data_IF_855292463914
#
_entry.id   IF_855292463914
#
_cell.length_a   1.000
_cell.length_b   1.000
_cell.length_c   1.000
_cell.angle_alpha   90.00
_cell.angle_beta   90.00
_cell.angle_gamma   90.00
#
_symmetry.space_group_name_H-M   'P 1'
#
loop_
_entity.id
_entity.type
_entity.pdbx_description
1 polymer ?
#
# COMPACT_ATOMS: atom_id res chain seq x y z
N UNK A 1 33.83 36.86 8.19
CA UNK A 1 33.75 36.94 6.44
C UNK A 1 32.42 36.05 6.12
N UNK A 2 31.45 36.80 6.01
CA UNK A 2 30.37 36.21 5.02
C UNK A 2 30.15 35.49 4.20
N UNK A 3 29.63 34.05 3.94
CA UNK A 3 29.30 33.54 2.95
C UNK A 3 27.88 32.72 2.74
N UNK A 4 27.15 33.95 2.10
CA UNK A 4 26.19 33.28 1.80
C UNK A 4 26.03 31.78 0.21
N UNK A 5 24.96 31.12 0.77
CA UNK A 5 24.72 30.06 -0.02
C UNK A 5 23.32 30.59 -0.46
N UNK A 6 23.08 30.94 -1.55
CA UNK A 6 22.27 30.76 -2.74
C UNK A 6 21.46 29.07 -3.71
N UNK A 7 20.87 28.60 -2.68
CA UNK A 7 20.20 27.00 -3.79
C UNK A 7 19.04 27.53 -4.59
N UNK A 8 19.52 27.46 -6.04
CA UNK A 8 18.39 27.50 -6.81
C UNK A 8 18.01 26.11 -6.96
N UNK A 9 16.79 26.01 -6.83
CA UNK A 9 15.37 24.89 -7.37
C UNK A 9 15.51 25.11 -8.75
N UNK A 10 15.64 24.27 -9.14
CA UNK A 10 15.00 24.31 -10.94
C UNK A 10 14.36 22.72 -10.86
N UNK A 11 13.24 22.79 -10.93
CA UNK A 11 12.13 22.27 -11.75
C UNK A 11 13.03 21.42 -12.87
N UNK A 12 12.82 20.67 -13.02
CA UNK A 12 13.03 20.09 -14.67
C UNK A 12 12.27 18.75 -15.09
N UNK A 13 11.22 19.03 -15.65
CA UNK A 13 9.87 17.96 -16.23
C UNK A 13 10.50 17.89 -17.70
N UNK A 14 10.95 16.76 -17.70
CA UNK A 14 10.73 16.77 -19.86
C UNK A 14 10.02 15.06 -19.63
N UNK A 15 8.98 14.94 -20.09
CA UNK A 15 8.27 13.95 -20.84
C UNK A 15 8.75 13.17 -22.00
N UNK A 16 8.39 11.87 -22.26
CA UNK A 16 8.40 11.10 -22.45
C UNK A 16 7.49 11.17 -24.06
N UNK A 17 8.14 11.56 -25.19
CA UNK A 17 7.60 11.08 -26.26
C UNK A 17 8.67 10.59 -27.02
N UNK A 18 8.50 9.51 -27.81
CA UNK A 18 9.23 8.48 -28.93
C UNK A 18 8.11 8.54 -29.83
N UNK A 19 7.83 9.37 -30.60
CA UNK A 19 7.18 9.18 -32.24
C UNK A 19 7.75 8.75 -32.82
N UNK A 20 7.31 7.57 -33.35
CA UNK A 20 7.45 6.69 -34.58
C UNK A 20 6.23 7.05 -35.60
N UNK A 21 6.90 7.31 -37.34
CA UNK A 21 6.38 7.27 -38.57
C UNK A 21 5.37 8.34 -38.58
N UNK A 22 5.67 8.82 -40.28
CA UNK A 22 4.66 8.80 -40.94
C UNK A 22 5.09 10.30 -41.95
N UNK A 23 5.69 10.56 -43.16
CA UNK A 23 5.88 11.68 -44.04
C UNK A 23 4.96 11.36 -44.75
N UNK A 24 3.98 12.46 -45.12
CA UNK A 24 4.03 12.51 -46.74
C UNK A 24 3.06 13.98 -46.65
N UNK A 25 3.57 14.34 -47.76
CA UNK A 25 2.89 16.14 -47.94
C UNK A 25 1.69 16.38 -49.03
N UNK A 26 0.77 17.52 -48.87
CA UNK A 26 0.42 18.33 -49.56
C UNK A 26 -0.51 19.50 -48.78
N UNK A 27 -0.83 20.24 -49.73
CA UNK A 27 -1.24 21.88 -49.51
C UNK A 27 -2.92 21.61 -49.38
N UNK A 28 -3.21 22.82 -48.09
CA UNK A 28 -4.42 23.42 -48.19
C UNK A 28 -6.22 22.78 -48.79
N UNK A 29 -7.31 23.38 -47.72
CA UNK A 29 -7.11 24.51 -47.07
C UNK A 29 -7.81 24.72 -45.73
N UNK A 30 -7.94 25.67 -45.23
CA UNK A 30 -8.40 26.36 -43.82
C UNK A 30 -10.22 25.73 -43.73
N UNK A 31 -10.39 25.13 -42.56
CA UNK A 31 -11.78 25.34 -42.13
C UNK A 31 -11.95 25.40 -40.46
N UNK A 32 -12.33 26.45 -39.86
CA UNK A 32 -13.12 26.34 -38.90
C UNK A 32 -12.44 26.25 -37.70
N UNK A 33 -12.56 26.89 -36.68
CA UNK A 33 -12.80 27.43 -35.30
C UNK A 33 -12.48 26.21 -34.63
N UNK A 34 -12.10 26.17 -33.77
CA UNK A 34 -11.78 25.13 -32.40
C UNK A 34 -10.80 26.51 -31.02
N UNK A 35 -11.53 27.20 -30.92
CA UNK A 35 -11.48 27.96 -29.21
C UNK A 35 -11.90 26.96 -29.15
N UNK A 36 -11.17 25.70 -28.64
CA UNK A 36 -11.54 24.88 -27.00
C UNK A 36 -10.70 25.70 -26.40
N UNK A 37 -11.61 26.42 -25.20
CA UNK A 37 -11.39 26.85 -24.30
C UNK A 37 -10.47 26.05 -23.25
N UNK A 38 -9.31 26.22 -23.36
CA UNK A 38 -8.34 25.18 -22.46
C UNK A 38 -9.18 24.63 -20.58
N UNK A 39 -10.04 25.83 -20.26
CA UNK A 39 -10.29 25.46 -18.69
C UNK A 39 -11.85 24.94 -19.17
N UNK A 40 -12.45 24.67 -19.84
CA UNK A 40 -13.09 24.25 -20.46
C UNK A 40 -12.99 22.91 -20.70
N UNK A 41 -12.05 22.64 -21.01
CA UNK A 41 -11.24 21.29 -21.52
C UNK A 41 -10.55 20.55 -19.89
N UNK A 42 -10.33 21.47 -19.45
CA UNK A 42 -9.73 20.49 -18.17
C UNK A 42 -11.29 20.52 -16.75
N UNK A 43 -12.52 21.50 -17.08
CA UNK A 43 -13.33 21.32 -16.49
C UNK A 43 -14.49 19.85 -16.55
N UNK A 44 -14.07 19.60 -18.34
CA UNK A 44 -14.74 18.72 -18.51
C UNK A 44 -14.17 17.24 -18.07
N UNK A 45 -13.00 16.92 -18.03
CA UNK A 45 -11.99 16.04 -17.78
C UNK A 45 -12.37 16.00 -16.40
N UNK A 46 -12.03 16.81 -15.48
CA UNK A 46 -12.32 17.15 -14.12
C UNK A 46 -13.70 16.05 -13.74
N UNK A 47 -15.00 16.96 -14.24
CA UNK A 47 -16.13 16.24 -14.10
C UNK A 47 -16.40 14.94 -14.93
N UNK A 48 -16.24 14.17 -15.64
CA UNK A 48 -15.71 12.86 -16.69
C UNK A 48 -14.86 12.12 -15.28
N UNK A 49 -14.15 12.70 -14.82
CA UNK A 49 -13.61 11.78 -13.82
C UNK A 49 -14.10 11.76 -12.51
N UNK A 50 -15.27 12.35 -12.00
CA UNK A 50 -15.91 12.42 -10.95
C UNK A 50 -16.53 11.71 -11.34
N UNK A 51 -17.46 11.78 -12.75
CA UNK A 51 -18.35 11.02 -12.97
C UNK A 51 -18.34 9.11 -13.03
N UNK A 52 -16.57 9.18 -13.26
CA UNK A 52 -16.34 7.90 -14.05
C UNK A 52 -16.22 7.29 -12.36
N UNK A 53 -15.81 7.97 -11.27
CA UNK A 53 -15.62 7.67 -9.91
C UNK A 53 -16.86 7.40 -9.13
N UNK A 54 -17.77 7.94 -9.11
CA UNK A 54 -19.15 7.82 -8.95
C UNK A 54 -19.70 6.23 -9.36
N UNK A 55 -19.55 6.39 -10.49
CA UNK A 55 -19.86 4.87 -11.24
C UNK A 55 -19.32 3.76 -10.89
N UNK A 56 -18.11 3.84 -10.66
CA UNK A 56 -17.10 3.08 -10.06
C UNK A 56 -17.74 2.69 -8.58
N UNK A 57 -17.62 3.58 -7.87
CA UNK A 57 -18.29 3.31 -6.67
C UNK A 57 -19.65 2.92 -6.27
N UNK A 58 -20.61 3.49 -7.38
CA UNK A 58 -21.94 3.33 -6.97
C UNK A 58 -21.61 1.40 -7.65
N UNK A 59 -21.11 0.86 -8.29
CA UNK A 59 -20.92 -0.13 -8.85
C UNK A 59 -20.16 -1.47 -8.13
N UNK A 60 -19.47 -0.75 -7.31
CA UNK A 60 -18.78 -1.59 -5.86
C UNK A 60 -19.45 -1.92 -5.32
N UNK A 61 -20.51 -0.94 -4.78
CA UNK A 61 -21.78 -1.11 -3.79
C UNK A 61 -22.77 -1.84 -4.13
N UNK A 62 -23.12 -2.17 -5.53
CA UNK A 62 -24.11 -2.87 -6.21
C UNK A 62 -23.43 -4.23 -6.35
N UNK A 63 -22.13 -4.09 -5.94
CA UNK A 63 -21.48 -6.01 -5.97
C UNK A 63 -20.62 -6.31 -5.31
N UNK A 64 -21.37 -6.07 -3.86
CA UNK A 64 -21.54 -6.24 -2.23
C UNK A 64 -19.47 -5.91 -2.02
N UNK A 65 -18.81 -4.96 -2.46
CA UNK A 65 -17.63 -5.11 -2.13
C UNK A 65 -17.73 -4.17 -0.74
N UNK A 66 -16.90 -4.28 0.53
CA UNK A 66 -16.57 -3.27 1.85
C UNK A 66 -16.28 -2.18 0.81
N UNK A 67 -17.34 -1.10 2.48
CA UNK A 67 -16.78 0.58 2.12
C UNK A 67 -15.97 0.05 3.00
N UNK A 68 -14.98 1.71 3.25
CA UNK A 68 -13.93 1.80 3.98
C UNK A 68 -14.40 1.68 5.10
N UNK A 69 -15.66 2.54 5.31
CA UNK A 69 -16.64 2.92 6.66
C UNK A 69 -17.15 1.55 6.99
N UNK A 70 -17.81 0.81 6.33
CA UNK A 70 -17.43 -0.93 7.28
C UNK A 70 -16.11 -1.77 7.67
N UNK A 71 -15.41 -1.22 6.94
CA UNK A 71 -14.18 -1.47 7.77
C UNK A 71 -13.46 -1.00 8.64
N UNK A 72 -14.04 0.24 8.82
CA UNK A 72 -13.96 0.59 10.56
C UNK A 72 -14.35 0.56 11.44
N UNK A 73 -15.79 -0.25 11.53
CA UNK A 73 -16.50 -0.96 12.02
C UNK A 73 -15.95 -2.21 12.88
N UNK A 74 -15.17 -2.74 12.68
CA UNK A 74 -14.21 -3.77 12.50
C UNK A 74 -13.84 -3.89 13.62
N UNK A 75 -13.49 -4.83 14.95
CA UNK A 75 -13.33 -4.70 16.33
C UNK A 75 -12.97 -6.19 16.60
N UNK A 76 -11.65 -6.09 17.03
CA UNK A 76 -11.05 -7.46 18.38
C UNK A 76 -11.03 -6.89 19.36
N UNK A 77 -10.79 -8.07 20.50
CA UNK A 77 -11.49 -7.63 21.73
C UNK A 77 -9.81 -7.12 22.23
N UNK A 78 -10.20 -6.20 23.18
CA UNK A 78 -8.69 -5.69 24.11
C UNK A 78 -7.79 -4.58 22.86
N UNK A 79 -8.34 -4.65 21.65
CA UNK A 79 -7.66 -3.42 20.41
C UNK A 79 -8.18 -2.46 20.10
N UNK A 80 -7.14 -1.61 19.66
CA UNK A 80 -8.06 -0.38 18.67
C UNK A 80 -7.12 -0.19 17.46
N UNK A 81 -8.34 0.07 16.64
CA UNK A 81 -8.23 -0.12 15.15
C UNK A 81 -7.69 1.06 14.74
N UNK A 82 -6.91 0.99 13.96
CA UNK A 82 -5.96 2.00 13.15
C UNK A 82 -6.58 2.56 11.49
N UNK A 83 -6.98 3.19 11.76
CA UNK A 83 -7.72 3.54 10.36
C UNK A 83 -6.56 3.96 9.23
N UNK A 84 -5.71 4.97 9.68
CA UNK A 84 -4.47 4.92 8.43
C UNK A 84 -4.11 3.90 7.60
N UNK A 85 -4.28 2.64 8.37
CA UNK A 85 -3.86 1.38 8.05
C UNK A 85 -4.48 0.72 7.51
N UNK A 86 -6.23 0.99 7.49
CA UNK A 86 -7.07 0.13 7.47
C UNK A 86 -7.34 0.40 5.97
N UNK A 87 -7.78 -1.12 5.11
CA UNK A 87 -8.31 -0.34 4.04
C UNK A 87 -9.33 -1.83 3.67
N UNK A 88 -9.84 -1.47 2.19
CA UNK A 88 -10.49 -2.56 1.64
C UNK A 88 -9.39 -3.09 0.56
N UNK A 89 -9.72 -4.51 0.95
CA UNK A 89 -8.86 -5.76 -0.01
C UNK A 89 -9.53 -6.48 -0.88
N UNK A 90 -8.64 -6.75 -2.04
CA UNK A 90 -9.34 -7.23 -2.79
C UNK A 90 -8.30 -7.99 -3.74
N UNK A 91 -7.36 -9.32 -2.93
CA UNK A 91 -6.60 -10.09 -3.39
C UNK A 91 -6.64 -11.23 -2.48
N UNK A 92 -6.70 -12.02 -3.71
CA UNK A 92 -6.71 -13.54 -3.07
C UNK A 92 -6.54 -14.38 -1.71
N UNK A 93 -7.13 -14.89 -1.56
CA UNK A 93 -8.19 -15.84 -1.67
C UNK A 93 -9.54 -14.69 -0.91
N UNK A 94 -9.16 -13.76 -0.53
CA UNK A 94 -10.25 -12.98 0.56
C UNK A 94 -10.83 -11.11 -0.46
N UNK A 95 -10.30 -11.67 -2.00
CA UNK A 95 -10.92 -10.46 -2.71
C UNK A 95 -12.80 -9.99 -1.78
N UNK A 96 -12.87 -8.42 -1.73
CA UNK A 96 -14.08 -7.71 -1.46
C UNK A 96 -14.38 -7.96 0.25
N UNK A 97 -12.77 -7.76 0.58
CA UNK A 97 -12.97 -7.54 2.19
C UNK A 97 -12.63 -6.78 2.42
N UNK A 98 -12.00 -6.27 4.22
CA UNK A 98 -11.83 -5.61 4.91
C UNK A 98 -10.34 -5.88 5.49
N UNK A 99 -8.81 -5.46 4.84
CA UNK A 99 -7.54 -5.52 5.91
C UNK A 99 -7.59 -4.47 6.59
N UNK A 100 -7.67 -4.90 8.04
CA UNK A 100 -7.91 -4.07 9.57
C UNK A 100 -6.56 -4.33 10.28
N UNK A 101 -5.80 -3.27 10.50
CA UNK A 101 -4.61 -3.30 11.77
C UNK A 101 -5.35 -2.99 12.84
N UNK A 102 -4.89 -3.52 13.96
CA UNK A 102 -5.08 -3.14 15.03
C UNK A 102 -3.86 -2.60 15.78
N UNK A 103 -3.87 -2.08 16.77
CA UNK A 103 -2.82 -1.85 18.03
C UNK A 103 -3.44 -2.18 19.45
N UNK A 104 -1.99 -2.64 20.10
CA UNK A 104 -2.02 -2.71 21.23
C UNK A 104 -1.88 -1.69 22.67
N UNK A 105 -3.55 -1.16 22.88
CA UNK A 105 -3.06 -0.11 23.85
C UNK A 105 -1.93 -0.21 25.18
N UNK A 106 -2.86 -1.63 25.50
CA UNK A 106 -1.72 -1.73 26.94
C UNK A 106 0.32 -1.38 26.23
N UNK A 107 0.85 -1.62 25.04
CA UNK A 107 1.79 -1.53 24.64
C UNK A 107 2.18 0.35 24.15
N UNK A 108 1.24 0.79 24.12
CA UNK A 108 0.99 1.97 23.83
C UNK A 108 1.28 3.06 24.65
N UNK A 109 1.63 3.48 25.26
CA UNK A 109 2.06 5.18 26.32
C UNK A 109 0.58 5.70 26.22
N UNK A 110 0.25 6.37 25.23
CA UNK A 110 -1.00 7.11 24.81
C UNK A 110 -1.32 6.95 23.86
N UNK A 111 -2.61 7.82 23.37
CA UNK A 111 -3.21 7.94 21.72
C UNK A 111 -2.57 8.19 20.37
N UNK A 112 -1.57 9.03 20.95
CA UNK A 112 -0.69 9.76 19.84
C UNK A 112 0.68 8.87 19.79
N UNK A 113 0.63 8.08 20.58
CA UNK A 113 1.99 6.95 20.30
C UNK A 113 1.68 6.51 18.85
N UNK A 114 2.66 5.61 18.38
CA UNK A 114 2.91 4.74 17.24
C UNK A 114 2.00 3.71 17.82
N UNK A 115 1.46 2.63 17.10
CA UNK A 115 0.35 1.72 16.73
C UNK A 115 0.81 0.35 17.27
N UNK A 116 1.94 0.49 18.47
CA UNK A 116 2.68 -0.40 18.93
C UNK A 116 1.83 -1.84 19.01
N UNK A 117 2.21 -3.35 18.91
CA UNK A 117 1.88 -4.51 19.28
C UNK A 117 0.79 -4.49 18.08
N UNK A 118 1.00 -3.95 16.67
CA UNK A 118 0.04 -4.29 15.67
C UNK A 118 0.19 -5.50 14.97
N UNK A 119 -1.67 -5.91 15.08
CA UNK A 119 -2.06 -6.90 14.30
C UNK A 119 -2.75 -6.60 13.42
N UNK A 120 -2.78 -7.69 12.31
CA UNK A 120 -3.70 -7.92 10.73
C UNK A 120 -5.04 -8.52 10.92
N UNK A 121 -5.95 -8.21 10.29
CA UNK A 121 -6.58 -9.09 10.38
C UNK A 121 -7.88 -8.89 8.73
N UNK A 122 -8.21 -10.37 8.83
CA UNK A 122 -9.31 -10.18 7.24
C UNK A 122 -10.46 -10.00 7.60
N UNK A 123 -11.27 -8.87 7.56
CA UNK A 123 -12.98 -9.24 7.82
C UNK A 123 -13.79 -9.26 6.97
N UNK A 124 -14.31 -10.09 6.89
CA UNK A 124 -15.63 -10.22 5.73
C UNK A 124 -17.31 -9.84 6.31
N UNK A 125 -17.94 -9.13 6.60
CA UNK A 125 -19.36 -8.97 6.37
C UNK A 125 -19.13 -8.67 8.14
N UNK A 126 -18.25 -8.19 8.43
CA UNK A 126 -18.10 -7.62 9.70
C UNK A 126 -17.22 -8.87 10.67
N UNK A 127 -16.90 -10.39 10.36
CA UNK A 127 -16.88 -11.15 10.81
C UNK A 127 -15.19 -11.10 10.83
N UNK A 128 -14.39 -11.28 11.80
CA UNK A 128 -13.13 -12.06 11.73
C UNK A 128 -12.97 -13.09 11.19
N UNK A 129 -12.31 -13.02 9.80
CA UNK A 129 -12.13 -14.69 9.20
C UNK A 129 -10.85 -15.13 8.92
N UNK A 130 -9.78 -14.10 9.51
CA UNK A 130 -8.14 -14.44 9.33
C UNK A 130 -7.33 -13.51 10.17
N UNK A 131 -6.77 -14.38 10.80
CA UNK A 131 -5.55 -13.39 11.32
C UNK A 131 -4.29 -14.04 10.96
N UNK A 132 -3.65 -12.60 10.72
CA UNK A 132 -2.15 -13.08 10.23
C UNK A 132 -1.16 -13.48 10.86
N UNK A 133 -0.40 -14.29 10.77
CA UNK A 133 1.11 -14.73 11.69
C UNK A 133 1.60 -13.41 12.02
N UNK A 134 2.19 -13.69 13.57
CA UNK A 134 2.96 -12.47 14.19
C UNK A 134 3.89 -11.71 13.42
N UNK A 135 3.74 -10.79 12.81
CA UNK A 135 4.65 -9.94 12.37
C UNK A 135 5.84 -9.40 12.50
N UNK A 136 6.30 -9.43 14.54
CA UNK A 136 7.04 -9.69 15.17
C UNK A 136 7.72 -10.50 15.85
N UNK A 137 7.75 -11.81 15.71
CA UNK A 137 7.26 -12.98 16.48
C UNK A 137 7.60 -12.49 18.05
N UNK A 138 6.85 -12.21 18.19
CA UNK A 138 6.58 -12.32 19.64
C UNK A 138 7.37 -10.63 20.64
N UNK A 139 8.40 -10.07 19.98
CA UNK A 139 8.69 -8.99 20.09
C UNK A 139 7.20 -7.54 20.42
N UNK A 140 7.58 -7.18 21.68
CA UNK A 140 6.61 -6.23 21.90
C UNK A 140 7.42 -4.75 21.73
N UNK A 141 6.90 -4.23 21.90
CA UNK A 141 6.70 -2.35 21.64
C UNK A 141 7.29 -2.18 19.65
N UNK A 142 6.65 -3.29 19.15
CA UNK A 142 7.06 -2.88 17.95
C UNK A 142 5.69 -2.58 17.20
N UNK A 143 6.02 -1.72 15.82
CA UNK A 143 4.51 -0.85 15.19
C UNK A 143 5.32 -1.33 13.62
N UNK A 144 3.89 -0.95 12.73
CA UNK A 144 4.22 -1.07 11.41
C UNK A 144 4.04 0.74 10.87
N UNK A 145 5.43 0.61 9.93
CA UNK A 145 5.72 1.65 8.68
C UNK A 145 4.93 1.46 8.09
N UNK A 146 4.70 0.49 6.86
CA UNK A 146 4.21 0.77 5.65
C UNK A 146 4.19 -1.02 5.30
N UNK A 147 2.84 -1.43 4.63
CA UNK A 147 2.82 -2.58 3.75
C UNK A 147 3.03 -2.52 2.66
N UNK A 148 2.65 -3.14 1.73
CA UNK A 148 3.03 -3.91 0.52
C UNK A 148 2.31 -4.70 -0.41
N UNK A 149 1.57 -4.92 -1.28
CA UNK A 149 0.65 -5.97 -1.81
C UNK A 149 1.46 -6.51 -3.09
N UNK A 150 2.39 -7.70 -3.25
CA UNK A 150 3.01 -7.88 -4.86
C UNK A 150 3.23 -9.67 -5.26
N UNK A 151 3.15 -9.89 -5.88
CA UNK A 151 3.46 -11.10 -6.24
C UNK A 151 4.87 -11.77 -6.60
N UNK A 152 5.63 -11.58 -5.52
CA UNK A 152 6.73 -11.65 -5.40
C UNK A 152 7.81 -12.80 -6.32
N UNK A 153 6.88 -14.17 -5.93
CA UNK A 153 7.53 -15.04 -6.69
C UNK A 153 6.80 -15.31 -7.93
N UNK A 154 5.82 -14.37 -8.31
CA UNK A 154 5.00 -14.36 -9.74
C UNK A 154 4.18 -15.61 -9.74
N UNK A 155 3.35 -16.14 -8.97
CA UNK A 155 2.69 -17.38 -8.83
C UNK A 155 1.19 -17.14 -9.00
N UNK A 156 1.18 -15.63 -9.05
CA UNK A 156 -0.46 -14.92 -9.30
C UNK A 156 -1.14 -14.64 -8.24
N UNK A 157 -0.52 -15.06 -7.06
CA UNK A 157 -1.10 -14.84 -5.42
C UNK A 157 -0.50 -13.11 -5.07
N UNK A 158 -1.21 -12.49 -4.60
CA UNK A 158 -0.44 -11.42 -3.99
C UNK A 158 0.05 -11.71 -2.58
N UNK A 159 1.31 -11.42 -2.33
CA UNK A 159 2.09 -11.68 -1.11
C UNK A 159 2.03 -10.33 -0.53
N UNK A 160 2.57 -9.93 0.91
CA UNK A 160 2.56 -9.16 1.64
C UNK A 160 3.42 -8.68 2.35
N UNK A 161 4.62 -7.63 1.92
CA UNK A 161 5.73 -6.94 2.24
C UNK A 161 5.12 -6.11 3.79
N UNK A 162 5.48 -6.18 4.69
CA UNK A 162 5.41 -5.63 5.84
C UNK A 162 6.67 -5.20 6.23
N UNK A 163 7.04 -3.27 6.50
CA UNK A 163 8.23 -2.71 6.80
C UNK A 163 7.79 -2.25 8.26
N UNK A 164 8.10 -2.38 9.44
CA UNK A 164 8.25 -2.57 10.71
C UNK A 164 9.75 -2.12 11.58
N UNK A 165 8.90 -1.24 12.79
CA UNK A 165 9.89 -1.16 13.90
C UNK A 165 10.03 -1.11 15.13
N UNK A 166 11.23 -1.86 16.09
CA UNK A 166 11.04 -2.18 17.69
C UNK A 166 11.61 -0.88 18.38
N UNK A 167 11.22 -0.76 19.48
CA UNK A 167 11.87 0.61 20.13
C UNK A 167 12.90 -0.30 20.59
N UNK A 168 14.67 -0.15 20.51
CA UNK A 168 15.43 -0.24 20.80
C UNK A 168 15.59 0.54 22.01
N UNK A 169 17.21 0.28 23.00
CA UNK A 169 17.47 1.06 24.00
C UNK A 169 17.72 2.40 23.43
N UNK A 170 18.06 2.77 22.33
CA UNK A 170 18.83 4.21 22.59
C UNK A 170 17.96 5.16 21.30
N UNK A 171 17.24 4.10 19.67
CA UNK A 171 16.32 4.17 19.28
C UNK A 171 15.47 2.98 18.54
N UNK A 172 14.80 3.47 17.73
CA UNK A 172 14.01 2.26 16.58
C UNK A 172 15.57 1.35 16.14
N UNK A 173 14.88 -0.08 16.03
CA UNK A 173 15.45 -0.81 14.99
C UNK A 173 14.23 -1.23 13.87
N UNK A 174 14.83 -1.65 12.73
CA UNK A 174 13.77 -2.23 11.65
C UNK A 174 13.08 -3.77 12.12
N UNK A 175 11.92 -4.13 11.91
CA UNK A 175 11.83 -5.24 12.09
C UNK A 175 10.10 -5.49 10.93
N UNK A 176 10.81 -6.74 9.97
CA UNK A 176 10.28 -6.66 9.01
C UNK A 176 9.61 -8.27 8.65
N UNK A 177 8.82 -8.34 7.87
CA UNK A 177 8.16 -9.83 7.73
C UNK A 177 7.47 -10.04 6.01
N UNK A 178 7.54 -10.86 5.72
CA UNK A 178 6.85 -11.19 4.51
C UNK A 178 5.77 -11.81 4.89
N UNK A 179 4.62 -12.25 4.39
CA UNK A 179 3.46 -12.82 4.39
C UNK A 179 3.07 -13.33 3.27
N UNK A 180 3.36 -14.89 3.12
CA UNK A 180 3.41 -15.58 1.58
C UNK A 180 2.05 -15.86 1.67
N UNK A 181 1.66 -15.81 0.35
CA UNK A 181 -0.11 -15.81 -0.06
C UNK A 181 -0.01 -17.73 -0.14
N UNK A 182 -0.65 -18.71 0.44
CA UNK A 182 -0.67 -19.90 -0.06
C UNK A 182 -1.93 -20.70 -0.64
N UNK A 183 -2.82 -19.29 -0.64
CA UNK A 183 -4.08 -19.60 -1.55
C UNK A 183 -5.17 -19.83 -0.84
N UNK A 184 -5.24 -20.00 0.63
CA UNK A 184 -6.26 -20.25 1.64
C UNK A 184 -5.91 -19.49 2.91
N UNK A 185 -4.98 -18.55 2.60
CA UNK A 185 -4.74 -17.53 3.80
C UNK A 185 -3.17 -17.18 3.81
N UNK A 186 -2.62 -16.06 4.66
CA UNK A 186 -0.95 -16.12 4.63
C UNK A 186 -0.73 -16.39 5.77
N UNK A 187 0.10 -16.53 5.17
CA UNK A 187 1.98 -17.36 6.40
C UNK A 187 3.44 -17.22 6.36
N UNK A 188 3.96 -17.19 7.23
CA UNK A 188 5.44 -16.75 7.54
C UNK A 188 6.57 -17.47 7.54
N UNK A 189 7.91 -17.23 7.18
CA UNK A 189 9.05 -17.97 7.61
C UNK A 189 9.51 -16.89 8.99
N UNK A 190 9.49 -17.18 10.03
CA UNK A 190 10.31 -16.50 11.06
C UNK A 190 11.64 -15.89 10.99
N UNK A 191 12.46 -17.20 10.39
CA UNK A 191 13.75 -17.27 10.41
C UNK A 191 14.08 -16.20 8.67
N UNK A 192 13.71 -16.59 7.86
CA UNK A 192 13.68 -16.01 6.80
C UNK A 192 13.91 -14.26 7.07
N UNK A 193 12.40 -13.84 7.73
CA UNK A 193 12.47 -12.63 8.09
C UNK A 193 13.64 -12.00 9.36
N UNK A 194 14.28 -12.44 9.99
CA UNK A 194 15.20 -12.35 11.17
C UNK A 194 16.47 -11.52 10.20
N UNK A 195 16.50 -12.56 8.66
CA UNK A 195 17.77 -12.01 7.49
C UNK A 195 17.03 -10.43 6.96
N UNK A 196 16.25 -9.96 7.48
CA UNK A 196 15.20 -8.51 6.94
C UNK A 196 15.52 -7.30 8.11
N UNK A 197 15.90 -8.15 8.88
CA UNK A 197 16.47 -6.64 10.37
C UNK A 197 17.02 -5.20 9.95
N UNK A 198 18.06 -5.49 8.82
CA UNK A 198 18.66 -4.45 8.28
C UNK A 198 18.12 -3.57 7.22
N UNK A 199 17.22 -4.09 6.80
CA UNK A 199 16.63 -3.56 5.83
C UNK A 199 15.76 -2.36 5.72
N UNK A 200 15.29 -0.90 5.71
CA UNK A 200 15.04 0.08 5.91
C UNK A 200 13.71 0.70 5.54
N UNK A 201 13.45 -0.32 3.53
CA UNK A 201 12.28 0.41 3.32
C UNK A 201 12.02 -0.91 2.44
N UNK A 202 10.48 -0.77 1.84
CA UNK A 202 9.84 -1.80 1.38
C UNK A 202 10.84 -2.18 -0.45
N UNK A 203 11.34 -1.18 -0.74
CA UNK A 203 12.32 -1.27 -1.96
C UNK A 203 13.61 -2.38 -1.65
N UNK A 204 14.13 -1.80 -0.79
CA UNK A 204 15.24 -3.02 -0.15
C UNK A 204 14.74 -4.49 0.37
N UNK A 205 14.12 -4.49 1.05
CA UNK A 205 12.96 -5.65 1.50
C UNK A 205 12.92 -6.50 -0.18
N UNK A 206 11.94 -5.75 -0.78
CA UNK A 206 11.69 -6.83 -2.06
C UNK A 206 12.45 -6.75 -3.00
N UNK A 207 13.54 -6.29 -2.67
CA UNK A 207 14.87 -6.70 -3.56
C UNK A 207 15.84 -7.62 -3.17
N UNK A 208 15.74 -7.73 -1.74
CA UNK A 208 16.09 -8.93 -1.18
C UNK A 208 15.48 -10.20 -0.96
N UNK A 209 13.96 -9.97 -1.12
CA UNK A 209 13.66 -11.02 -1.28
C UNK A 209 13.60 -11.86 -2.64
N UNK A 210 13.47 -11.16 -3.26
CA UNK A 210 13.39 -11.57 -4.87
C UNK A 210 14.86 -12.18 -5.19
N UNK A 211 16.02 -11.80 -4.82
CA UNK A 211 17.10 -12.57 -4.72
C UNK A 211 17.51 -14.17 -4.12
N UNK A 212 16.54 -13.65 -3.19
CA UNK A 212 16.61 -15.14 -2.04
C UNK A 212 15.10 -15.85 -1.97
N UNK A 213 13.74 -16.31 -2.81
CA UNK A 213 12.96 -16.35 -2.89
C UNK A 213 12.86 -17.80 -2.48
N UNK A 214 13.94 -18.38 -2.38
CA UNK A 214 13.34 -20.59 -1.60
C UNK A 214 13.36 -20.14 -0.17
N UNK A 215 14.38 -18.85 0.40
CA UNK A 215 13.97 -18.69 2.02
C UNK A 215 12.78 -18.40 2.19
N UNK A 216 11.72 -17.67 1.54
CA UNK A 216 10.79 -17.23 1.90
C UNK A 216 9.77 -18.35 1.68
N UNK A 217 9.56 -18.63 0.01
CA UNK A 217 8.34 -19.50 -0.78
C UNK A 217 9.11 -21.47 -0.27
N UNK A 218 10.21 -21.10 -0.54
CA UNK A 218 10.13 -22.97 -0.05
C UNK A 218 9.75 -23.55 0.71
N UNK A 219 8.15 -24.44 0.95
CA UNK A 219 8.06 -25.49 1.70
C UNK A 219 7.75 -26.81 1.20
#
# INVERSE_FOLDING_TARGET
>A
MKAKFIVLFTMSVLAAACSTAGTDTANKPASANSNVNVEQAFSNNSQKAAADANAAHSAALAAGEPTLGECYQSKVAGKVLVREQTFVFDHKPYEKSCFVTFANPDEMVDKTDVPRGSTFHIFTKGEDMFEFPDAFNGQTACWVEALSFDDLNKDGLTDVIMAGKCLGAKDSYPTNAIFVNVGKGFSTNEEANAELDDLKNIQQIREFVGKNLKRFFDR
#
